data_IF_441307742182
#
_entry.id   IF_441307742182
#
_cell.length_a   1.000
_cell.length_b   1.000
_cell.length_c   1.000
_cell.angle_alpha   90.00
_cell.angle_beta   90.00
_cell.angle_gamma   90.00
#
_symmetry.space_group_name_H-M   'P 1'
#
loop_
_entity.id
_entity.type
_entity.pdbx_description
1 polymer ?
#
# COMPACT_ATOMS: atom_id res chain seq x y z
N UNK A 1 -42.94 48.06 -2.20
CA UNK A 1 -42.22 47.24 -1.36
C UNK A 1 -42.05 46.01 -2.34
N UNK A 2 -41.85 46.03 -3.60
CA UNK A 2 -41.73 45.04 -4.43
C UNK A 2 -40.15 44.59 -4.55
N UNK A 3 -39.53 45.55 -4.44
CA UNK A 3 -38.17 46.08 -4.92
C UNK A 3 -37.22 45.39 -3.91
N UNK A 4 -37.55 44.71 -2.26
CA UNK A 4 -36.94 44.19 -1.37
C UNK A 4 -36.52 43.02 -1.18
N UNK A 5 -37.60 42.37 -2.22
CA UNK A 5 -37.63 40.51 -2.20
C UNK A 5 -36.52 40.10 -2.88
N UNK A 6 -36.47 40.80 -4.27
CA UNK A 6 -35.60 39.96 -5.43
C UNK A 6 -33.85 39.68 -4.73
N UNK A 7 -33.53 40.15 -3.89
CA UNK A 7 -31.89 39.95 -3.12
C UNK A 7 -32.04 38.71 -2.54
N UNK A 8 -33.40 37.84 -1.91
CA UNK A 8 -33.48 37.33 -1.38
C UNK A 8 -33.66 36.08 -1.81
N UNK A 9 -34.14 36.22 -3.35
CA UNK A 9 -34.77 35.09 -4.12
C UNK A 9 -33.44 34.80 -5.14
N UNK A 10 -32.61 35.89 -5.18
CA UNK A 10 -31.11 35.44 -5.66
C UNK A 10 -30.17 34.10 -4.44
N UNK A 11 -30.54 34.81 -3.56
CA UNK A 11 -29.60 33.87 -2.04
C UNK A 11 -29.81 32.87 -2.53
N UNK A 12 -31.50 32.23 -2.57
CA UNK A 12 -32.16 30.82 -2.55
C UNK A 12 -31.72 30.38 -3.29
N UNK A 13 -31.42 30.95 -4.61
CA UNK A 13 -31.34 29.96 -6.25
C UNK A 13 -29.28 29.42 -5.76
N UNK A 14 -28.56 30.11 -4.91
CA UNK A 14 -27.25 29.53 -5.04
C UNK A 14 -26.87 28.30 -4.38
N UNK A 15 -27.85 28.03 -3.80
CA UNK A 15 -27.60 27.03 -2.38
C UNK A 15 -28.10 25.63 -2.49
N UNK A 16 -28.31 24.64 -3.48
CA UNK A 16 -28.08 23.64 -3.71
C UNK A 16 -28.02 22.84 -4.90
N UNK A 17 -26.70 22.62 -5.06
CA UNK A 17 -25.44 21.67 -5.41
C UNK A 17 -25.86 20.76 -4.31
N UNK A 18 -26.88 19.90 -5.22
CA UNK A 18 -26.74 18.54 -4.44
C UNK A 18 -25.50 17.46 -4.57
N UNK A 19 -24.07 17.56 -3.90
CA UNK A 19 -23.62 16.79 -3.93
C UNK A 19 -23.97 15.14 -3.78
N UNK A 20 -24.41 14.77 -5.00
CA UNK A 20 -25.10 13.71 -5.14
C UNK A 20 -23.76 12.48 -5.01
N UNK A 21 -23.47 11.33 -4.06
CA UNK A 21 -22.65 10.72 -3.33
C UNK A 21 -22.95 9.63 -4.69
N UNK A 22 -21.60 9.30 -5.36
CA UNK A 22 -21.59 8.38 -6.26
C UNK A 22 -22.14 7.58 -5.96
N UNK A 23 -22.84 6.57 -6.45
CA UNK A 23 -24.06 5.33 -6.15
C UNK A 23 -23.24 4.44 -7.25
N UNK A 24 -23.13 2.96 -6.89
CA UNK A 24 -22.98 2.32 -7.63
C UNK A 24 -23.99 0.83 -7.66
N UNK A 25 -23.48 0.79 -9.38
CA UNK A 25 -24.31 -0.62 -9.63
C UNK A 25 -24.60 -1.41 -8.86
N UNK A 26 -24.97 -3.05 -8.80
CA UNK A 26 -24.87 -4.25 -8.50
C UNK A 26 -23.45 -4.58 -9.66
N UNK A 27 -23.82 -4.85 -10.60
CA UNK A 27 -22.91 -5.23 -11.74
C UNK A 27 -21.19 -4.34 -11.34
N UNK A 28 -21.42 -3.23 -11.27
CA UNK A 28 -20.01 -2.34 -10.63
C UNK A 28 -19.47 -3.36 -9.08
N UNK A 29 -20.26 -3.20 -8.89
CA UNK A 29 -19.54 -4.10 -7.50
C UNK A 29 -18.85 -5.04 -7.21
N UNK A 30 -20.11 -6.11 -8.09
CA UNK A 30 -19.84 -7.42 -8.44
C UNK A 30 -18.37 -7.82 -9.27
N UNK A 31 -18.25 -6.87 -10.30
CA UNK A 31 -17.18 -7.44 -10.98
C UNK A 31 -16.02 -7.10 -10.28
N UNK A 32 -16.09 -6.72 -9.50
CA UNK A 32 -14.72 -6.46 -8.02
C UNK A 32 -14.03 -7.15 -8.02
N UNK A 33 -12.62 -7.34 -8.07
CA UNK A 33 -11.68 -8.46 -7.14
C UNK A 33 -11.86 -8.95 -5.61
N UNK A 34 -11.64 -9.59 -5.17
CA UNK A 34 -12.17 -10.00 -3.43
C UNK A 34 -11.08 -9.43 -3.12
N UNK A 35 -11.52 -8.19 -2.20
CA UNK A 35 -10.33 -7.28 -1.50
C UNK A 35 -11.28 -6.33 -0.58
N UNK A 36 -10.11 -5.99 0.37
CA UNK A 36 -10.66 -5.00 1.49
C UNK A 36 -11.40 -3.60 0.97
N UNK A 37 -11.00 -3.21 -0.37
CA UNK A 37 -11.45 -2.27 -0.80
C UNK A 37 -13.05 -2.37 -1.21
N UNK A 38 -12.77 -3.85 -1.66
CA UNK A 38 -14.02 -4.11 -2.28
C UNK A 38 -15.59 -4.43 -0.92
N UNK A 39 -14.90 -4.59 -0.14
CA UNK A 39 -15.67 -5.02 1.41
C UNK A 39 -16.85 -2.96 1.60
N UNK A 40 -15.58 -2.40 1.17
CA UNK A 40 -16.07 -1.07 1.40
C UNK A 40 -17.39 -0.79 0.55
N UNK A 41 -17.04 -1.07 -0.73
CA UNK A 41 -18.06 -0.81 -1.84
C UNK A 41 -19.24 -1.73 -1.55
N UNK A 42 -19.12 -2.88 -1.14
CA UNK A 42 -20.18 -3.85 -0.70
C UNK A 42 -20.71 -3.12 0.31
N UNK A 43 -20.08 -2.50 1.12
CA UNK A 43 -20.78 -1.66 2.01
C UNK A 43 -21.57 -0.68 1.94
N UNK A 44 -20.98 0.31 1.04
CA UNK A 44 -21.67 1.48 0.15
C UNK A 44 -22.76 1.20 -0.98
N UNK A 45 -22.79 -0.37 -1.32
CA UNK A 45 -24.07 -0.40 -1.94
C UNK A 45 -25.06 -0.64 -1.22
N UNK A 46 -24.90 -1.82 0.22
CA UNK A 46 -25.99 -1.81 1.27
C UNK A 46 -26.47 -0.48 1.56
N UNK A 47 -25.72 0.41 1.47
CA UNK A 47 -26.35 1.33 2.18
C UNK A 47 -27.17 2.67 1.43
N UNK A 48 -27.33 2.49 -0.14
CA UNK A 48 -27.67 3.07 -0.82
C UNK A 48 -29.79 2.53 -0.69
N UNK A 49 -30.38 2.95 -0.80
CA UNK A 49 -32.05 3.01 -0.86
C UNK A 49 -32.50 2.23 -2.07
N UNK A 50 -31.76 1.79 -3.36
CA UNK A 50 -31.99 1.55 -4.33
C UNK A 50 -31.49 0.20 -4.14
N UNK A 51 -30.76 -0.14 -3.16
CA UNK A 51 -30.41 -1.84 -3.65
C UNK A 51 -31.31 -2.90 -2.41
N UNK A 52 -32.09 -3.72 -3.56
CA UNK A 52 -32.55 -4.65 -2.78
C UNK A 52 -32.32 -5.53 -1.66
N UNK A 53 -33.47 -6.12 -0.94
CA UNK A 53 -32.75 -7.76 -0.18
C UNK A 53 -32.05 -9.05 -0.89
N UNK A 54 -32.56 -9.04 -2.54
CA UNK A 54 -31.99 -9.98 -2.91
C UNK A 54 -30.63 -9.49 -3.66
N UNK A 55 -30.35 -8.11 -4.18
CA UNK A 55 -28.94 -8.10 -4.02
C UNK A 55 -27.94 -8.09 -3.38
N UNK A 56 -28.37 -7.62 -1.96
CA UNK A 56 -28.05 -7.78 -0.86
C UNK A 56 -27.56 -9.00 -0.48
N UNK A 57 -28.25 -10.27 -0.34
CA UNK A 57 -27.82 -11.50 -0.17
C UNK A 57 -26.85 -12.49 -0.96
N UNK A 58 -26.93 -11.59 -2.35
CA UNK A 58 -26.23 -12.52 -3.17
C UNK A 58 -24.98 -11.62 -3.01
N UNK A 59 -24.47 -10.30 -2.89
CA UNK A 59 -23.28 -9.37 -3.20
C UNK A 59 -22.23 -9.77 -2.12
N UNK A 60 -23.17 -9.72 -0.52
CA UNK A 60 -22.49 -10.13 0.80
C UNK A 60 -21.55 -11.16 0.66
N UNK A 61 -21.87 -12.39 -0.43
CA UNK A 61 -21.18 -13.39 -0.50
C UNK A 61 -19.85 -13.50 -1.00
N UNK A 62 -19.60 -12.14 -1.53
CA UNK A 62 -18.30 -11.89 -2.14
C UNK A 62 -17.70 -10.79 -1.61
N UNK A 63 -17.98 -10.82 -0.19
CA UNK A 63 -16.77 -9.67 0.80
C UNK A 63 -15.87 -10.50 1.56
N UNK A 64 -14.70 -10.08 1.46
CA UNK A 64 -13.80 -10.93 1.86
C UNK A 64 -13.51 -10.70 3.90
N UNK A 65 -14.31 -10.17 4.35
CA UNK A 65 -14.33 -9.99 5.68
C UNK A 65 -15.57 -9.46 6.37
N UNK A 66 -16.58 -10.21 7.05
CA UNK A 66 -17.58 -9.72 7.79
C UNK A 66 -16.85 -8.69 8.89
N UNK A 67 -17.04 -7.66 8.75
CA UNK A 67 -17.16 -6.17 9.94
C UNK A 67 -17.78 -5.79 10.45
N UNK A 68 -17.90 -4.81 11.59
CA UNK A 68 -19.27 -4.71 12.14
C UNK A 68 -20.16 -3.88 10.82
N UNK A 69 -19.36 -2.93 10.07
CA UNK A 69 -20.40 -2.29 9.63
C UNK A 69 -21.09 -2.73 8.48
N UNK A 70 -20.75 -4.07 7.80
CA UNK A 70 -21.12 -4.62 7.29
C UNK A 70 -22.49 -5.74 7.29
N UNK A 71 -22.07 -5.70 8.47
CA UNK A 71 -23.33 -6.73 9.16
C UNK A 71 -24.74 -6.10 9.57
N UNK A 72 -24.07 -4.63 10.05
CA UNK A 72 -25.48 -3.73 9.99
C UNK A 72 -26.08 -3.33 9.05
N UNK A 73 -25.36 -3.25 8.15
CA UNK A 73 -25.62 -2.72 6.69
C UNK A 73 -26.95 -3.94 5.67
N UNK A 74 -26.36 -4.92 5.75
CA UNK A 74 -26.61 -6.32 5.87
C UNK A 74 -28.07 -6.42 6.25
N UNK A 75 -27.79 -6.76 7.47
CA UNK A 75 -28.98 -7.08 8.41
C UNK A 75 -30.63 -6.01 8.26
N UNK A 76 -30.12 -4.36 7.99
CA UNK A 76 -30.58 -3.59 7.87
C UNK A 76 -31.55 -4.05 6.87
N UNK A 77 -31.12 -4.22 5.75
CA UNK A 77 -31.30 -4.65 4.36
C UNK A 77 -32.44 -6.07 4.24
N UNK A 78 -32.21 -6.95 4.69
CA UNK A 78 -32.21 -8.16 4.63
C UNK A 78 -33.45 -8.90 5.98
N UNK A 79 -33.30 -8.03 7.08
CA UNK A 79 -33.47 -8.95 8.43
C UNK A 79 -32.75 -10.04 9.00
N UNK A 80 -31.54 -10.10 8.10
CA UNK A 80 -31.10 -11.86 8.80
C UNK A 80 -29.41 -11.07 8.67
N UNK A 81 -28.99 -12.22 9.76
CA UNK A 81 -27.53 -11.96 9.58
C UNK A 81 -26.59 -12.47 8.15
N UNK A 82 -25.31 -11.71 8.40
CA UNK A 82 -24.41 -11.72 7.27
C UNK A 82 -23.85 -13.16 7.35
N UNK A 83 -24.02 -14.14 6.42
CA UNK A 83 -22.65 -15.11 6.18
C UNK A 83 -22.10 -15.09 4.98
N UNK A 84 -21.02 -15.46 4.99
CA UNK A 84 -19.48 -15.15 3.94
C UNK A 84 -18.89 -16.95 3.93
N UNK A 85 -18.69 -17.48 2.65
CA UNK A 85 -18.17 -18.91 2.18
C UNK A 85 -16.84 -18.57 2.56
N UNK A 86 -16.42 -19.81 3.45
CA UNK A 86 -14.96 -19.75 3.83
C UNK A 86 -13.93 -20.22 2.57
N UNK A 87 -12.79 -19.27 3.11
CA UNK A 87 -12.36 -19.18 1.50
C UNK A 87 -10.62 -19.32 2.06
N UNK A 88 -9.59 -20.10 1.48
CA UNK A 88 -8.29 -20.52 1.01
C UNK A 88 -7.73 -18.95 1.33
N UNK A 89 -6.73 -18.46 1.66
CA UNK A 89 -5.91 -17.52 1.30
C UNK A 89 -5.31 -17.45 0.09
N UNK A 90 -5.14 -17.26 -1.16
CA UNK A 90 -4.18 -17.40 -2.31
C UNK A 90 -2.43 -17.27 -1.58
N UNK A 91 -2.17 -18.38 -2.30
CA UNK A 91 -0.51 -18.22 -2.37
C UNK A 91 0.02 -17.10 -1.71
N UNK A 92 0.59 -16.25 -0.85
CA UNK A 92 1.29 -15.57 -0.49
C UNK A 92 3.09 -15.85 -1.25
N UNK A 93 3.19 -14.80 -2.23
CA UNK A 93 4.36 -14.57 -2.19
C UNK A 93 5.79 -14.56 -1.19
N UNK A 94 6.27 -16.04 -1.23
CA UNK A 94 7.26 -16.08 0.03
C UNK A 94 6.87 -15.16 1.40
N UNK A 95 6.93 -15.89 2.48
CA UNK A 95 6.46 -15.70 3.88
C UNK A 95 7.85 -14.53 4.09
N UNK A 96 7.88 -13.31 4.43
CA UNK A 96 8.58 -12.72 5.69
C UNK A 96 9.40 -13.30 6.49
N UNK A 97 10.71 -13.82 6.33
CA UNK A 97 10.96 -14.67 8.05
C UNK A 97 10.94 -13.26 9.03
N UNK A 98 9.67 -13.29 9.35
CA UNK A 98 10.02 -12.17 10.43
C UNK A 98 10.23 -13.08 11.79
N UNK A 99 10.44 -14.00 12.28
CA UNK A 99 11.26 -14.52 12.88
C UNK A 99 12.55 -13.90 12.60
N UNK A 100 13.37 -14.27 11.71
CA UNK A 100 14.28 -13.31 11.62
C UNK A 100 14.99 -11.97 11.51
N UNK A 101 13.85 -11.52 11.11
CA UNK A 101 13.76 -10.01 11.44
C UNK A 101 13.83 -9.46 12.88
N UNK A 102 12.72 -10.24 13.79
CA UNK A 102 12.72 -10.02 15.13
C UNK A 102 14.08 -10.36 15.78
N UNK A 103 14.52 -11.47 14.90
CA UNK A 103 16.16 -11.45 16.46
C UNK A 103 16.94 -10.24 15.66
N UNK A 104 17.20 -10.43 14.45
CA UNK A 104 17.53 -8.91 13.91
C UNK A 104 17.56 -7.85 14.68
N UNK A 105 16.35 -7.16 15.28
CA UNK A 105 15.63 -6.24 15.64
C UNK A 105 16.15 -6.37 17.11
N UNK A 106 15.91 -7.27 17.71
CA UNK A 106 16.53 -7.47 18.95
C UNK A 106 18.30 -7.62 19.23
N UNK A 107 18.87 -8.05 18.38
CA UNK A 107 20.40 -7.93 18.26
C UNK A 107 20.90 -6.36 17.78
N UNK A 108 20.15 -5.95 16.97
CA UNK A 108 20.43 -4.28 16.46
C UNK A 108 20.27 -3.38 17.71
N UNK A 109 18.75 -3.82 18.86
CA UNK A 109 18.75 -2.95 19.37
C UNK A 109 19.87 -3.24 21.28
N UNK A 110 20.06 -4.08 21.33
CA UNK A 110 21.26 -3.97 22.15
C UNK A 110 22.32 -3.75 22.03
N UNK A 111 22.56 -3.67 20.28
CA UNK A 111 24.33 -3.16 19.79
C UNK A 111 24.21 -1.63 20.38
N UNK A 112 22.38 -0.80 20.02
CA UNK A 112 22.62 0.24 20.28
C UNK A 112 22.90 0.84 21.88
N UNK A 113 22.62 0.18 22.67
CA UNK A 113 22.57 -0.46 24.07
C UNK A 113 23.48 -0.28 25.04
N UNK A 114 24.75 -0.54 23.68
CA UNK A 114 26.55 -1.13 23.95
C UNK A 114 27.06 0.21 23.29
N UNK A 115 26.44 0.80 22.05
CA UNK A 115 26.98 2.23 21.76
C UNK A 115 27.12 3.04 22.82
N UNK A 116 25.94 3.22 23.52
CA UNK A 116 25.36 4.68 24.64
C UNK A 116 26.27 4.20 25.90
N UNK A 117 26.65 3.30 25.70
CA UNK A 117 27.42 2.29 26.94
C UNK A 117 28.93 2.57 27.14
N UNK A 118 29.09 3.18 25.20
CA UNK A 118 30.61 3.61 24.61
C UNK A 118 31.50 1.94 24.81
N UNK A 119 30.58 0.85 24.91
CA UNK A 119 31.42 -0.79 24.59
C UNK A 119 31.44 -1.24 23.08
N UNK A 120 32.04 -0.05 22.68
CA UNK A 120 32.19 -0.21 20.92
C UNK A 120 32.63 -1.97 20.30
N UNK A 121 33.33 -2.72 21.03
CA UNK A 121 33.83 -3.78 20.46
C UNK A 121 32.27 -4.89 20.23
N UNK A 122 31.53 -4.53 21.70
CA UNK A 122 30.34 -5.50 22.18
C UNK A 122 28.92 -5.06 20.84
N UNK A 123 29.17 -3.69 20.59
CA UNK A 123 28.65 -3.56 19.88
C UNK A 123 28.45 -3.77 18.36
N UNK A 124 29.91 -3.81 17.86
CA UNK A 124 30.15 -4.30 17.08
C UNK A 124 29.88 -5.74 16.82
N UNK A 125 30.01 -6.54 17.87
CA UNK A 125 29.58 -8.22 17.84
C UNK A 125 27.53 -8.00 17.25
N UNK A 126 27.34 -7.33 18.08
CA UNK A 126 25.59 -7.46 18.11
C UNK A 126 25.20 -6.52 16.90
N UNK A 127 26.03 -5.69 16.39
CA UNK A 127 25.43 -5.35 14.69
C UNK A 127 25.94 -6.38 13.88
N UNK A 128 26.79 -7.39 13.54
CA UNK A 128 27.03 -8.10 13.09
C UNK A 128 25.77 -9.64 12.75
N UNK A 129 25.75 -9.78 14.32
CA UNK A 129 24.90 -10.82 14.84
C UNK A 129 23.23 -10.36 13.35
N UNK A 130 23.14 -8.82 14.25
CA UNK A 130 21.89 -8.35 13.50
C UNK A 130 21.84 -8.54 12.11
N UNK A 131 23.05 -8.26 11.40
CA UNK A 131 23.53 -8.21 10.13
C UNK A 131 23.27 -9.38 9.44
N UNK A 132 23.50 -10.97 10.15
CA UNK A 132 22.81 -11.90 9.73
C UNK A 132 21.79 -12.78 9.95
N UNK A 133 20.91 -12.26 10.39
CA UNK A 133 19.52 -12.26 10.79
C UNK A 133 18.99 -11.88 9.47
N UNK A 134 18.81 -10.77 9.16
CA UNK A 134 17.62 -9.72 8.23
C UNK A 134 18.24 -10.19 7.03
N UNK A 135 17.28 -10.47 6.15
CA UNK A 135 17.15 -10.56 4.84
C UNK A 135 16.72 -9.63 3.69
N UNK A 136 16.15 -8.23 4.50
CA UNK A 136 16.16 -7.16 3.63
C UNK A 136 17.28 -6.37 3.45
N UNK A 137 17.73 -5.54 2.38
CA UNK A 137 19.12 -5.38 1.71
C UNK A 137 18.94 -3.71 3.03
N UNK A 138 17.89 -3.01 3.11
CA UNK A 138 18.10 -2.20 3.51
C UNK A 138 18.45 -2.29 5.16
N UNK A 139 17.89 -3.47 5.72
CA UNK A 139 18.25 -3.94 7.26
C UNK A 139 19.90 -4.03 7.41
N UNK A 140 20.59 -4.78 6.52
CA UNK A 140 21.98 -5.31 6.21
C UNK A 140 22.34 -3.88 6.16
N UNK A 141 22.21 -2.84 5.38
CA UNK A 141 23.01 -1.70 4.98
C UNK A 141 22.95 -0.93 6.55
N UNK A 142 22.10 -0.47 6.97
CA UNK A 142 21.82 -0.53 8.43
C UNK A 142 22.44 -0.69 8.85
N UNK A 143 23.06 -2.21 9.64
CA UNK A 143 23.79 -2.72 10.13
C UNK A 143 25.45 -2.38 9.69
N UNK A 144 25.79 -2.15 8.43
CA UNK A 144 26.85 -2.12 8.11
C UNK A 144 27.51 -0.28 8.07
N UNK A 145 26.23 0.27 8.00
CA UNK A 145 26.67 1.98 8.47
C UNK A 145 27.18 1.96 9.64
N UNK A 146 26.34 1.17 11.22
CA UNK A 146 26.34 1.29 11.97
C UNK A 146 27.89 0.61 12.67
N UNK A 147 28.20 -0.54 11.69
CA UNK A 147 29.52 -1.44 11.88
C UNK A 147 30.80 -0.13 11.96
N UNK A 148 30.85 0.23 10.70
CA UNK A 148 31.35 1.64 10.33
C UNK A 148 31.61 2.40 11.19
N UNK A 149 30.83 3.00 12.03
CA UNK A 149 30.52 4.05 12.85
C UNK A 149 31.46 3.57 14.21
N UNK A 150 31.17 2.80 14.89
CA UNK A 150 31.70 1.89 15.91
C UNK A 150 33.35 1.50 15.49
N UNK A 151 33.96 1.00 14.36
CA UNK A 151 34.49 -0.16 14.29
C UNK A 151 35.87 0.97 13.04
N UNK A 152 34.99 1.93 12.57
CA UNK A 152 35.98 2.91 11.80
C UNK A 152 36.47 1.68 10.05
N UNK A 153 36.02 1.02 9.89
CA UNK A 153 36.53 0.14 8.77
C UNK A 153 36.10 0.44 7.35
N UNK A 154 36.41 0.83 6.38
CA UNK A 154 36.28 1.14 5.54
C UNK A 154 35.71 0.29 4.72
N UNK A 155 36.32 -1.02 5.03
CA UNK A 155 35.46 -2.19 4.54
C UNK A 155 33.96 -1.96 4.19
N UNK A 156 33.06 -1.94 5.35
CA UNK A 156 32.17 -1.64 5.73
C UNK A 156 31.37 -0.62 4.61
N UNK A 157 32.04 0.23 4.38
CA UNK A 157 31.49 2.25 3.58
C UNK A 157 31.53 1.01 2.55
N UNK A 158 32.48 0.28 1.80
CA UNK A 158 32.78 -0.64 0.58
C UNK A 158 31.89 -1.54 0.10
N UNK A 159 30.93 -2.55 1.17
CA UNK A 159 29.92 -2.81 1.06
C UNK A 159 28.87 -1.96 0.93
N UNK A 160 28.31 -0.92 1.25
CA UNK A 160 27.47 -0.26 1.17
C UNK A 160 27.54 0.60 -0.44
N UNK A 161 28.59 1.00 -0.74
CA UNK A 161 28.54 1.52 -2.15
C UNK A 161 28.24 -0.04 -3.12
N UNK A 162 28.28 -1.40 -2.63
CA UNK A 162 27.97 -2.19 -3.63
C UNK A 162 26.60 -2.75 -3.34
N UNK A 163 25.89 -2.16 -2.64
CA UNK A 163 24.54 -2.21 -2.12
C UNK A 163 23.34 -1.69 -3.46
N UNK A 164 22.67 -2.57 -3.92
CA UNK A 164 21.44 -2.32 -4.36
C UNK A 164 20.28 -1.18 -4.41
N UNK A 165 19.91 -1.22 -3.26
CA UNK A 165 18.79 -0.65 -2.57
C UNK A 165 19.32 0.42 -1.81
N UNK A 166 18.69 1.77 -2.42
CA UNK A 166 18.72 2.89 -2.40
C UNK A 166 17.99 3.42 -0.70
N UNK A 167 19.20 3.67 0.25
CA UNK A 167 18.31 4.28 1.38
C UNK A 167 19.61 4.88 2.47
N UNK A 168 19.13 5.71 3.39
CA UNK A 168 19.86 6.58 3.73
C UNK A 168 21.18 6.72 4.15
N UNK A 169 21.46 5.02 4.33
CA UNK A 169 22.62 4.65 4.70
C UNK A 169 23.92 4.64 3.82
N UNK A 170 23.10 3.97 2.54
CA UNK A 170 24.13 4.16 0.79
C UNK A 170 24.10 5.23 0.64
N UNK A 171 23.37 6.28 0.50
CA UNK A 171 23.68 7.67 -0.12
C UNK A 171 24.71 8.51 1.08
N UNK A 172 24.24 8.24 2.58
CA UNK A 172 25.66 8.71 3.29
C UNK A 172 26.82 8.14 2.94
N UNK A 173 27.16 7.23 3.02
CA UNK A 173 28.26 6.35 2.41
C UNK A 173 28.84 6.87 1.21
N UNK A 174 28.17 7.09 0.30
CA UNK A 174 28.48 7.75 -0.94
C UNK A 174 28.92 8.99 -0.72
N UNK A 175 28.52 10.04 -0.23
CA UNK A 175 28.18 11.23 0.63
C UNK A 175 30.24 11.75 1.17
N UNK A 176 30.39 10.29 2.40
CA UNK A 176 31.65 9.97 2.94
C UNK A 176 32.74 9.49 2.22
N UNK A 177 32.37 9.32 0.80
CA UNK A 177 33.59 8.74 -0.02
C UNK A 177 33.32 9.34 -1.17
N UNK A 178 32.93 10.59 -0.68
CA UNK A 178 32.62 11.74 -2.39
C UNK A 178 33.07 10.60 -4.10
N UNK A 179 31.73 9.81 -3.72
CA UNK A 179 31.01 8.86 -4.48
C UNK A 179 30.24 8.83 -5.25
N UNK A 180 29.92 8.85 -6.66
CA UNK A 180 28.47 8.18 -6.82
C UNK A 180 27.39 7.80 -6.34
N UNK A 181 26.21 8.57 -6.16
CA UNK A 181 25.38 7.75 -5.59
C UNK A 181 24.59 6.18 -6.56
N UNK A 182 24.16 5.67 -5.94
CA UNK A 182 23.44 4.61 -6.67
C UNK A 182 22.35 4.71 -8.07
N UNK A 183 22.72 4.25 -8.98
CA UNK A 183 21.67 4.59 -10.26
C UNK A 183 20.65 3.59 -10.29
N UNK A 184 19.84 3.29 -9.26
CA UNK A 184 18.84 2.47 -9.32
C UNK A 184 17.53 2.91 -9.41
N UNK A 185 17.23 4.13 -9.57
CA UNK A 185 16.08 4.94 -9.92
C UNK A 185 16.13 4.74 -11.02
N UNK A 186 15.02 4.10 -11.80
CA UNK A 186 14.94 4.62 -13.62
C UNK A 186 13.66 5.30 -13.49
N UNK A 187 13.33 6.60 -13.96
CA UNK A 187 12.50 7.70 -14.00
C UNK A 187 12.20 6.63 -15.56
N UNK A 188 10.55 6.66 -15.65
CA UNK A 188 10.23 5.92 -17.47
C UNK A 188 10.03 7.35 -17.90
N UNK A 189 10.83 7.20 -19.24
CA UNK A 189 10.40 8.47 -20.16
C UNK A 189 8.47 7.91 -20.98
N UNK A 190 7.71 8.37 -20.44
CA UNK A 190 6.46 7.81 -21.02
C UNK A 190 5.51 9.17 -21.64
N UNK A 191 5.41 9.21 -23.03
CA UNK A 191 5.32 9.92 -24.20
C UNK A 191 2.99 9.92 -23.85
N UNK A 192 2.41 9.02 -23.47
CA UNK A 192 1.17 8.83 -23.74
C UNK A 192 0.77 10.04 -22.32
N UNK A 193 -0.33 10.63 -22.36
CA UNK A 193 -1.07 11.35 -21.27
C UNK A 193 -1.95 10.63 -20.34
N UNK A 194 -2.64 9.95 -20.78
CA UNK A 194 -3.69 8.54 -20.60
C UNK A 194 -3.29 7.73 -21.10
N UNK A 195 -4.19 6.43 -20.51
CA UNK A 195 -4.73 5.14 -21.40
C UNK A 195 -5.95 4.86 -21.53
N UNK A 196 -6.41 4.57 -22.30
CA UNK A 196 -7.88 3.68 -22.89
C UNK A 196 -8.53 2.73 -21.64
N UNK A 197 -9.91 3.12 -21.17
CA UNK A 197 -10.35 2.00 -20.26
C UNK A 197 -9.80 1.93 -18.70
N UNK A 198 -8.41 2.61 -18.50
CA UNK A 198 -8.08 3.32 -17.20
C UNK A 198 -8.39 4.56 -16.71
N UNK A 199 -9.41 4.57 -15.75
CA UNK A 199 -9.38 6.06 -14.81
C UNK A 199 -8.48 6.25 -14.00
N UNK A 200 -7.62 6.16 -13.59
CA UNK A 200 -6.33 6.56 -12.54
C UNK A 200 -7.02 7.19 -11.43
N UNK A 201 -8.46 8.15 -11.49
CA UNK A 201 -8.99 8.55 -10.10
C UNK A 201 -9.91 7.34 -9.52
N UNK A 202 -10.26 6.32 -10.66
CA UNK A 202 -11.69 5.53 -10.26
C UNK A 202 -10.42 4.20 -9.06
N UNK A 203 -10.87 4.21 -7.54
CA UNK A 203 -10.03 3.52 -6.92
C UNK A 203 -10.83 1.33 -7.60
N UNK A 204 -11.63 1.47 -8.30
CA UNK A 204 -12.22 0.07 -8.70
C UNK A 204 -10.82 -0.13 -9.48
N UNK A 205 -10.89 0.56 -10.24
CA UNK A 205 -9.65 0.49 -11.81
C UNK A 205 -8.24 0.23 -10.92
N UNK A 206 -8.13 0.75 -9.64
CA UNK A 206 -7.07 0.39 -8.87
C UNK A 206 -6.80 -1.08 -7.86
N UNK A 207 -7.80 -1.32 -7.73
CA UNK A 207 -8.04 -2.84 -7.43
C UNK A 207 -8.18 -4.31 -8.46
N UNK A 208 -8.16 -3.87 -9.60
CA UNK A 208 -7.92 -4.74 -10.66
C UNK A 208 -6.77 -4.67 -11.15
N UNK A 209 -5.83 -3.74 -11.41
CA UNK A 209 -5.23 -3.45 -11.88
C UNK A 209 -3.44 -4.50 -10.37
N UNK A 210 -3.79 -4.25 -8.90
CA UNK A 210 -3.80 -4.66 -8.19
C UNK A 210 -4.09 -6.15 -8.04
N UNK A 211 -4.96 -6.62 -8.32
CA UNK A 211 -5.72 -8.49 -8.14
C UNK A 211 -4.35 -8.89 -9.32
N UNK A 212 -4.18 -8.20 -10.19
CA UNK A 212 -3.52 -8.78 -11.77
C UNK A 212 -1.91 -9.10 -11.62
N UNK A 213 -1.51 -7.66 -10.48
CA UNK A 213 0.19 -8.09 -10.32
C UNK A 213 0.32 -9.02 -9.55
N UNK A 214 -0.37 -9.47 -8.58
CA UNK A 214 -0.32 -10.70 -7.38
C UNK A 214 -1.00 -11.98 -8.09
N UNK A 215 -1.43 -12.54 -9.03
CA UNK A 215 -1.66 -13.82 -9.77
C UNK A 215 -0.25 -13.98 -10.41
N UNK A 216 0.26 -15.11 -10.12
CA UNK A 216 1.28 -15.56 -10.48
C UNK A 216 1.38 -16.27 -12.10
N UNK A 217 0.39 -15.79 -12.61
CA UNK A 217 0.16 -16.10 -14.25
C UNK A 217 0.13 -14.59 -14.97
N UNK A 218 0.26 -13.81 -14.11
CA UNK A 218 0.29 -12.73 -14.60
C UNK A 218 1.61 -12.31 -15.19
N UNK A 219 1.82 -12.09 -16.80
CA UNK A 219 2.92 -11.22 -17.05
C UNK A 219 2.56 -9.49 -16.94
N UNK A 220 3.97 -9.26 -15.83
CA UNK A 220 4.28 -8.16 -15.65
C UNK A 220 4.89 -6.79 -16.87
N UNK A 221 5.46 -7.52 -17.47
CA UNK A 221 5.58 -6.42 -18.79
C UNK A 221 4.15 -6.04 -19.71
N UNK A 222 3.20 -6.91 -19.99
CA UNK A 222 2.38 -6.57 -20.51
C UNK A 222 1.58 -5.61 -19.72
N UNK A 223 1.45 -5.94 -18.23
CA UNK A 223 0.47 -5.48 -17.45
C UNK A 223 1.10 -4.00 -17.31
N UNK A 224 2.37 -3.73 -17.29
CA UNK A 224 3.14 -2.13 -17.14
C UNK A 224 2.92 -1.80 -18.80
N UNK A 225 3.03 -2.03 -19.86
CA UNK A 225 2.59 -1.54 -20.91
C UNK A 225 1.16 -1.23 -21.10
N UNK A 226 0.43 -2.06 -20.58
CA UNK A 226 -0.81 -1.18 -20.21
C UNK A 226 -1.24 -0.04 -19.62
N UNK A 227 -0.38 -0.06 -18.53
CA UNK A 227 -0.64 1.03 -17.93
C UNK A 227 0.35 2.15 -17.90
N UNK A 228 0.96 2.41 -19.16
CA UNK A 228 1.98 3.43 -19.23
C UNK A 228 1.12 4.21 -20.12
N UNK A 229 1.46 5.63 -19.06
CA UNK A 229 0.71 7.00 -19.54
C UNK A 229 1.49 7.66 -18.46
N UNK A 230 1.31 9.02 -18.64
CA UNK A 230 1.49 10.22 -17.20
C UNK A 230 0.97 10.27 -16.40
N UNK A 231 -0.81 9.96 -16.67
CA UNK A 231 -1.86 9.86 -15.50
C UNK A 231 -1.49 8.75 -15.00
N UNK A 232 -0.64 7.59 -15.24
CA UNK A 232 -1.00 6.34 -14.55
C UNK A 232 0.60 6.09 -13.67
N UNK A 233 1.68 7.39 -13.92
CA UNK A 233 2.75 7.57 -13.79
C UNK A 233 2.59 8.31 -12.17
N UNK A 234 3.01 8.10 -10.65
CA UNK A 234 2.67 8.76 -9.56
C UNK A 234 3.33 7.93 -8.24
#
# INVERSE_FOLDING_TARGET
>A
MIKKLLPVILLILLGTVTLDAKTFSYSQVKSMPLSVEKDYYIWRFLMQRSTTATQAKLIIKDAKYLNKKLKVAYKKKTGFNASIPKRTPPPTRNKTDWKARSNGNKSFSYAIKMVERNQLGKAAQHFNAAYNQYVNRWEKDKCLFWLYKVTKKKTYLNKLKKSYHINMYTLLAADMTNSKYPRTIVTPSVRRSSVYGLDETNPIHWAKIKAKMNLPSTDLEDLADICKSKATIG
#
